data_IF_105246547877
#
_entry.id   IF_105246547877
#
_cell.length_a   1.000
_cell.length_b   1.000
_cell.length_c   1.000
_cell.angle_alpha   90.00
_cell.angle_beta   90.00
_cell.angle_gamma   90.00
#
_symmetry.space_group_name_H-M   'P 1'
#
loop_
_entity.id
_entity.type
_entity.pdbx_description
1 polymer ?
#
# COMPACT_ATOMS: atom_id res chain seq x y z
N UNK A 1 16.98 8.62 1.91
CA UNK A 1 16.25 8.04 0.71
C UNK A 1 14.79 8.50 1.04
N UNK A 2 13.67 9.00 0.72
CA UNK A 2 12.29 8.24 0.78
C UNK A 2 11.69 8.10 -0.47
N UNK A 3 11.57 7.18 -0.82
CA UNK A 3 10.93 6.60 -2.47
C UNK A 3 9.32 6.34 -2.52
N UNK A 4 9.20 7.36 -2.82
CA UNK A 4 7.49 7.56 -3.03
C UNK A 4 6.91 7.01 -4.35
N UNK A 5 6.64 5.45 -4.26
CA UNK A 5 5.72 4.92 -5.52
C UNK A 5 4.55 4.56 -5.21
N UNK A 6 3.95 4.07 -6.71
CA UNK A 6 2.25 3.47 -6.65
C UNK A 6 2.08 2.16 -6.68
N UNK A 7 1.30 1.28 -5.78
CA UNK A 7 0.81 0.21 -5.52
C UNK A 7 -0.29 -0.27 -5.96
N UNK A 8 -0.96 -1.58 -6.12
CA UNK A 8 -1.86 -2.15 -6.29
C UNK A 8 -2.48 -3.17 -5.15
N UNK A 9 -3.35 -3.04 -4.38
CA UNK A 9 -3.65 -4.17 -3.69
C UNK A 9 -4.04 -5.16 -3.84
N UNK A 10 -3.26 -6.73 -3.16
CA UNK A 10 -3.43 -7.58 -3.80
C UNK A 10 -4.63 -8.48 -3.16
N UNK A 11 -4.15 -8.69 -1.55
CA UNK A 11 -5.63 -9.07 -0.45
C UNK A 11 -4.88 -8.21 0.99
N UNK A 12 -6.05 -8.32 1.71
CA UNK A 12 -5.91 -7.87 2.78
C UNK A 12 -5.98 -8.84 3.81
N UNK A 13 -5.79 -8.80 4.79
CA UNK A 13 -5.97 -9.57 5.94
C UNK A 13 -6.14 -8.61 7.50
N UNK A 14 -6.16 -8.87 8.50
CA UNK A 14 -6.35 -8.33 10.05
C UNK A 14 -4.75 -8.15 10.13
N UNK A 15 -4.05 -8.70 9.96
CA UNK A 15 -2.29 -7.65 10.45
C UNK A 15 -1.46 -7.70 9.31
N UNK A 16 -2.13 -8.07 7.86
CA UNK A 16 -0.95 -7.56 6.41
C UNK A 16 -1.77 -7.38 5.60
N UNK A 17 -1.28 -6.57 4.61
CA UNK A 17 -1.61 -6.44 3.40
C UNK A 17 -0.83 -6.69 2.54
N UNK A 18 -0.91 -7.36 1.15
CA UNK A 18 -0.29 -7.56 0.26
C UNK A 18 0.03 -6.45 -1.27
N UNK A 19 0.92 -5.65 -1.38
CA UNK A 19 1.21 -4.69 -2.25
C UNK A 19 1.87 -5.44 -3.45
N UNK A 20 1.25 -5.15 -4.75
CA UNK A 20 2.30 -5.26 -6.06
C UNK A 20 2.44 -3.97 -6.14
N UNK A 21 4.06 -3.34 -6.39
CA UNK A 21 4.32 -2.17 -6.49
C UNK A 21 4.45 -2.22 -8.50
N UNK A 22 3.82 -1.09 -9.07
CA UNK A 22 3.05 -1.11 -10.01
C UNK A 22 4.12 -0.65 -11.40
N UNK A 23 5.57 -0.46 -10.89
CA UNK A 23 6.73 -0.31 -11.68
C UNK A 23 7.28 -1.47 -11.81
N UNK A 24 7.56 -2.38 -10.19
CA UNK A 24 8.85 -3.42 -10.79
C UNK A 24 7.50 -4.65 -11.27
N UNK A 25 6.28 -4.77 -10.53
CA UNK A 25 5.78 -5.87 -10.11
C UNK A 25 5.97 -7.03 -9.12
N UNK A 26 6.78 -6.30 -7.96
CA UNK A 26 7.30 -7.08 -7.30
C UNK A 26 6.46 -7.20 -5.60
N UNK A 27 5.59 -8.31 -5.43
CA UNK A 27 4.56 -8.51 -4.91
C UNK A 27 5.43 -8.62 -3.10
N UNK A 28 5.24 -7.10 -1.87
CA UNK A 28 5.70 -7.49 -0.56
C UNK A 28 4.08 -7.55 0.23
N UNK A 29 4.54 -7.34 1.74
CA UNK A 29 3.42 -7.64 2.78
C UNK A 29 4.01 -6.46 3.61
N UNK A 30 2.81 -5.99 3.99
CA UNK A 30 3.52 -4.62 5.21
C UNK A 30 2.33 -4.79 5.82
N UNK A 31 2.14 -4.19 7.24
CA UNK A 31 1.28 -4.42 7.88
C UNK A 31 0.05 -3.50 8.14
N UNK A 32 -1.49 -3.76 8.14
CA UNK A 32 -2.51 -2.99 7.77
C UNK A 32 -2.22 -2.25 8.60
N UNK A 33 -2.50 -0.62 8.09
CA UNK A 33 -2.56 0.68 8.25
C UNK A 33 -3.46 0.87 8.75
N UNK A 34 -4.51 1.92 10.05
CA UNK A 34 -5.90 2.25 9.81
C UNK A 34 -5.96 2.91 9.10
N UNK A 35 -7.74 3.24 8.88
CA UNK A 35 -8.46 3.36 7.40
C UNK A 35 -8.51 5.11 7.94
N UNK A 36 -8.10 5.48 9.09
CA UNK A 36 -8.02 6.92 9.35
C UNK A 36 -6.77 7.29 8.96
N UNK A 37 -5.44 6.87 9.09
CA UNK A 37 -4.70 7.33 8.88
C UNK A 37 -4.27 7.49 6.75
N UNK A 38 -5.45 6.36 5.65
CA UNK A 38 -5.28 6.00 3.93
C UNK A 38 -6.28 6.32 3.48
N UNK A 39 -6.93 7.53 4.56
CA UNK A 39 -8.77 8.03 4.27
C UNK A 39 -9.65 6.71 3.57
N UNK A 40 -9.41 5.80 4.07
CA UNK A 40 -10.51 4.63 3.93
C UNK A 40 -10.44 3.30 4.19
N UNK A 41 -11.21 2.20 3.32
CA UNK A 41 -10.50 0.75 3.76
C UNK A 41 -9.79 0.28 2.33
N UNK A 42 -8.80 -0.62 2.60
CA UNK A 42 -7.92 -0.94 1.82
C UNK A 42 -8.88 -1.97 1.49
N UNK A 43 -9.07 -2.35 -0.14
CA UNK A 43 -9.60 -2.88 -0.91
C UNK A 43 -9.28 -3.98 -1.86
N UNK A 44 -9.06 -4.88 -2.24
CA UNK A 44 -8.09 -5.58 -3.61
C UNK A 44 -8.33 -4.90 -4.88
N UNK A 45 -7.57 -5.11 -5.26
CA UNK A 45 -7.85 -4.00 -6.49
C UNK A 45 -7.40 -1.88 -6.56
N UNK A 46 -7.58 -1.78 -4.94
CA UNK A 46 -7.31 -0.35 -5.17
C UNK A 46 -5.99 -0.07 -5.16
N UNK A 47 -5.54 1.18 -5.99
CA UNK A 47 -4.34 1.64 -5.92
C UNK A 47 -3.73 2.43 -4.59
N UNK A 48 -2.79 2.69 -4.36
CA UNK A 48 -2.05 3.53 -3.33
C UNK A 48 -0.97 3.75 -3.25
N UNK A 49 -0.83 5.09 -2.68
CA UNK A 49 0.89 5.45 -2.63
C UNK A 49 1.54 5.01 -1.13
N UNK A 50 2.77 4.51 -1.46
CA UNK A 50 3.49 4.13 -0.63
C UNK A 50 4.92 4.76 -0.23
N UNK A 51 5.66 4.32 0.49
CA UNK A 51 6.84 5.12 0.88
C UNK A 51 7.79 4.22 1.03
N UNK A 52 8.57 3.56 0.40
CA UNK A 52 10.17 3.17 0.72
C UNK A 52 11.06 3.63 1.30
N UNK A 53 11.43 2.92 2.45
CA UNK A 53 12.51 3.33 3.44
C UNK A 53 13.61 2.34 4.03
N UNK A 54 14.83 2.18 3.73
CA UNK A 54 15.22 1.33 4.19
C UNK A 54 14.76 -0.25 4.44
N UNK A 55 14.38 -0.23 3.09
CA UNK A 55 13.46 -2.17 3.27
C UNK A 55 12.46 -2.23 4.16
N UNK A 56 11.78 -1.30 4.15
CA UNK A 56 10.31 -1.00 5.01
C UNK A 56 9.46 -0.23 4.10
N UNK A 57 8.12 -0.75 3.80
CA UNK A 57 7.36 -0.24 2.91
C UNK A 57 5.89 -0.09 3.62
N UNK A 58 5.75 1.60 3.81
CA UNK A 58 4.04 1.69 4.97
C UNK A 58 2.92 2.46 3.66
N UNK A 59 1.85 2.28 3.33
CA UNK A 59 1.19 2.69 2.79
C UNK A 59 0.30 4.17 3.44
N UNK A 60 0.91 4.96 2.29
CA UNK A 60 0.12 6.28 2.89
C UNK A 60 -1.22 6.87 2.59
N UNK A 61 -1.80 6.41 1.35
CA UNK A 61 -3.01 6.74 1.11
C UNK A 61 -3.49 6.02 -0.39
N UNK A 62 -4.99 5.86 -0.10
CA UNK A 62 -5.76 5.38 -1.24
C UNK A 62 -5.66 6.26 -2.32
N UNK A 63 -5.42 6.19 -3.54
CA UNK A 63 -5.54 6.88 -4.92
C UNK A 63 -6.68 6.58 -5.50
N UNK A 64 -7.21 7.41 -5.78
CA UNK A 64 -8.58 7.44 -6.14
C UNK A 64 -9.43 6.86 -5.41
N UNK A 65 -10.03 7.35 -4.84
CA UNK A 65 -11.66 7.38 -4.53
C UNK A 65 -12.71 8.72 -4.76
N UNK A 66 -13.44 7.95 -5.68
CA UNK A 66 -14.11 9.58 -5.86
C UNK A 66 -14.93 9.56 -4.66
#
# INVERSE_FOLDING_TARGET
>A
MIDKRSGQIISTTQASVQVMDLQTFVVFETPTPPESEVGGPLSPGAEVEYWSVMGKNKIMRIKGGT
#
